data_IF_504636376977
#
_entry.id   IF_504636376977
#
_cell.length_a   1.000
_cell.length_b   1.000
_cell.length_c   1.000
_cell.angle_alpha   90.00
_cell.angle_beta   90.00
_cell.angle_gamma   90.00
#
_symmetry.space_group_name_H-M   'P 1'
#
loop_
_entity.id
_entity.type
_entity.pdbx_description
1 polymer ?
#
# COMPACT_ATOMS: atom_id res chain seq x y z
N UNK A 1 15.18 0.53 14.11
CA UNK A 1 15.18 0.01 12.25
C UNK A 1 14.05 -1.93 12.71
N UNK A 2 13.22 -1.79 11.88
CA UNK A 2 12.63 -3.55 12.23
C UNK A 2 13.37 -3.75 11.16
N UNK A 3 13.45 -5.71 11.19
CA UNK A 3 13.39 -6.24 10.21
C UNK A 3 12.92 -6.68 9.04
N UNK A 4 12.92 -7.17 7.84
CA UNK A 4 11.88 -7.37 7.02
C UNK A 4 10.55 -8.45 7.49
N UNK A 5 10.86 -9.51 8.12
CA UNK A 5 10.38 -10.51 8.73
C UNK A 5 9.13 -9.69 10.07
N UNK A 6 9.26 -8.31 10.06
CA UNK A 6 8.65 -7.55 11.35
C UNK A 6 7.85 -6.40 10.33
N UNK A 7 8.44 -6.45 9.26
CA UNK A 7 7.64 -5.22 8.44
C UNK A 7 6.90 -6.27 7.97
N UNK A 8 6.84 -7.63 7.49
CA UNK A 8 5.74 -8.37 6.75
C UNK A 8 4.56 -8.50 7.70
N UNK A 9 4.73 -8.61 9.20
CA UNK A 9 3.97 -8.94 10.11
C UNK A 9 2.99 -7.73 10.37
N UNK A 10 3.85 -6.83 10.54
CA UNK A 10 2.89 -5.27 10.19
C UNK A 10 1.80 -5.10 9.27
N UNK A 11 2.91 -5.30 7.90
CA UNK A 11 2.12 -4.76 6.68
C UNK A 11 1.01 -5.87 6.53
N UNK A 12 1.01 -7.40 7.37
CA UNK A 12 -0.30 -8.05 7.33
C UNK A 12 -1.38 -8.08 8.22
N UNK A 13 -1.33 -6.91 9.43
CA UNK A 13 -1.70 -6.07 10.59
C UNK A 13 -2.75 -5.25 10.04
N UNK A 14 -2.37 -4.60 9.19
CA UNK A 14 -2.43 -3.26 7.98
C UNK A 14 -3.45 -3.92 7.12
N UNK A 15 -3.37 -4.86 6.08
CA UNK A 15 -3.95 -5.46 5.47
C UNK A 15 -5.35 -6.02 5.78
N UNK A 16 -5.15 -6.72 7.12
CA UNK A 16 -6.22 -7.14 7.82
C UNK A 16 -7.59 -5.76 8.20
N UNK A 17 -6.71 -4.81 8.99
CA UNK A 17 -7.34 -3.26 9.01
C UNK A 17 -8.03 -3.06 8.02
N UNK A 18 -7.61 -2.73 6.59
CA UNK A 18 -8.24 -2.44 5.80
C UNK A 18 -8.65 -3.82 4.87
N UNK A 19 -9.67 -4.72 5.72
CA UNK A 19 -10.12 -5.53 5.24
C UNK A 19 -10.36 -6.01 3.83
N UNK A 20 -8.38 -6.51 3.58
CA UNK A 20 -8.42 -7.01 2.20
C UNK A 20 -8.71 -8.41 2.05
N UNK A 21 -9.52 -8.66 1.10
CA UNK A 21 -9.65 -10.61 0.52
C UNK A 21 -8.48 -11.39 1.63
N UNK A 22 -8.73 -12.48 1.67
CA UNK A 22 -7.94 -13.14 2.55
C UNK A 22 -7.11 -13.93 0.99
N UNK A 23 -7.02 -14.36 -0.09
CA UNK A 23 -6.60 -14.73 -1.09
C UNK A 23 -5.64 -13.29 -1.85
N UNK A 24 -5.49 -12.21 -1.29
CA UNK A 24 -4.64 -11.30 -1.71
C UNK A 24 -3.95 -11.79 -0.04
N UNK A 25 -3.49 -11.67 0.81
CA UNK A 25 -3.33 -11.86 2.14
C UNK A 25 -2.02 -12.91 1.94
N UNK A 26 -2.98 -13.95 1.32
CA UNK A 26 -2.05 -15.02 1.43
C UNK A 26 -1.44 -15.11 -0.06
N UNK A 27 -1.84 -14.51 -1.01
CA UNK A 27 -0.62 -13.90 -2.34
C UNK A 27 0.34 -13.05 -1.40
N UNK A 28 0.11 -12.03 -0.60
CA UNK A 28 1.96 -11.24 -0.53
C UNK A 28 2.56 -11.96 0.30
N UNK A 29 2.16 -13.38 1.35
CA UNK A 29 3.66 -13.91 1.73
C UNK A 29 3.86 -14.55 0.59
N UNK A 30 3.79 -14.86 -0.39
CA UNK A 30 4.57 -15.55 -1.90
C UNK A 30 4.83 -14.54 -2.28
N UNK A 31 4.81 -13.17 -1.71
CA UNK A 31 5.70 -12.11 -2.75
C UNK A 31 5.08 -11.55 -3.48
N UNK A 32 3.53 -11.69 -4.24
CA UNK A 32 2.76 -11.32 -4.97
C UNK A 32 2.18 -9.63 -4.58
N UNK A 33 2.29 -8.65 -4.99
CA UNK A 33 1.73 -7.28 -4.80
C UNK A 33 0.38 -7.68 -6.22
N UNK A 34 -0.93 -6.88 -5.36
CA UNK A 34 -2.09 -6.27 -6.22
C UNK A 34 -2.17 -5.16 -5.69
N UNK A 35 -2.93 -4.56 -6.70
CA UNK A 35 -3.26 -3.48 -6.98
C UNK A 35 -5.00 -3.13 -7.37
N UNK A 36 -6.03 -2.26 -6.43
CA UNK A 36 -7.39 -2.13 -6.17
C UNK A 36 -7.77 -0.90 -7.89
N UNK A 37 -8.08 -0.92 -8.71
CA UNK A 37 -8.72 0.37 -9.38
C UNK A 37 -9.20 1.08 -8.22
N UNK A 38 -10.00 2.05 -8.88
CA UNK A 38 -11.10 3.29 -8.92
C UNK A 38 -12.30 2.46 -8.79
N UNK A 39 -12.15 1.47 -9.86
CA UNK A 39 -13.79 0.32 -9.40
C UNK A 39 -14.46 -0.14 -9.05
N UNK A 40 -12.60 -0.41 -8.40
CA UNK A 40 -12.70 -1.35 -6.41
C UNK A 40 -12.24 -3.12 -7.88
N UNK A 41 -11.93 -2.98 -9.05
CA UNK A 41 -11.20 -4.05 -9.15
C UNK A 41 -9.71 -4.20 -8.56
N UNK A 42 -10.09 -5.92 -8.53
CA UNK A 42 -8.41 -6.31 -7.33
C UNK A 42 -7.80 -7.27 -8.83
N UNK A 43 -6.76 -6.79 -8.74
CA UNK A 43 -5.96 -7.82 -10.35
C UNK A 43 -4.28 -8.07 -9.59
N UNK A 44 -2.92 -8.90 -10.13
CA UNK A 44 -2.30 -8.76 -9.56
C UNK A 44 -1.29 -7.45 -10.49
N UNK A 45 -0.19 -7.70 -9.53
CA UNK A 45 0.58 -6.58 -10.37
C UNK A 45 1.75 -7.28 -10.76
N UNK A 46 1.49 -6.87 -12.55
CA UNK A 46 2.32 -7.28 -13.46
C UNK A 46 3.69 -7.04 -13.52
N UNK A 47 4.73 -7.79 -14.05
CA UNK A 47 6.06 -7.15 -13.71
C UNK A 47 6.12 -6.21 -15.13
N UNK A 48 5.32 -5.89 -16.22
CA UNK A 48 5.40 -5.35 -17.38
C UNK A 48 4.76 -4.11 -16.96
N UNK A 49 3.78 -4.05 -15.69
CA UNK A 49 3.78 -2.71 -15.24
C UNK A 49 4.23 -1.11 -14.98
N UNK A 50 4.00 -0.31 -15.40
CA UNK A 50 4.39 0.98 -15.25
C UNK A 50 5.01 1.12 -13.54
N UNK A 51 3.91 0.53 -12.51
CA UNK A 51 4.26 0.77 -11.16
C UNK A 51 5.28 -0.15 -10.59
N UNK A 52 5.86 -0.77 -11.76
CA UNK A 52 6.87 -1.99 -10.52
C UNK A 52 8.40 -1.31 -10.38
N UNK A 53 8.26 -0.35 -11.43
CA UNK A 53 9.67 0.79 -11.11
C UNK A 53 9.14 1.01 -9.92
N UNK A 54 8.68 1.83 -9.46
CA UNK A 54 8.15 2.84 -8.44
C UNK A 54 8.08 1.79 -7.26
N UNK A 55 7.73 0.17 -7.13
CA UNK A 55 7.73 -0.70 -6.22
C UNK A 55 8.87 -0.97 -5.66
N UNK A 56 9.82 -1.26 -6.99
CA UNK A 56 11.24 -1.70 -6.90
C UNK A 56 11.96 -0.22 -6.30
N UNK A 57 11.80 0.95 -6.46
CA UNK A 57 12.53 2.21 -5.80
C UNK A 57 12.12 2.37 -4.19
N UNK A 58 11.08 1.75 -3.86
CA UNK A 58 10.31 2.07 -2.68
C UNK A 58 11.06 0.87 -1.71
N UNK A 59 11.36 -0.39 -2.36
CA UNK A 59 11.93 -1.43 -1.80
C UNK A 59 13.80 -1.12 -1.61
N UNK A 60 14.25 -0.19 -1.95
CA UNK A 60 15.53 -0.36 -2.06
C UNK A 60 15.40 1.53 -1.15
N UNK A 61 14.48 2.13 -0.56
CA UNK A 61 14.37 2.79 0.52
C UNK A 61 14.33 2.51 1.55
N UNK A 62 14.31 0.94 1.91
CA UNK A 62 13.83 0.24 3.40
C UNK A 62 11.97 0.38 3.61
N UNK A 63 11.49 0.81 2.30
CA UNK A 63 9.76 0.22 2.32
C UNK A 63 9.72 -0.98 2.04
N UNK A 64 8.50 -1.44 2.69
CA UNK A 64 7.99 -2.97 1.86
C UNK A 64 6.44 -2.84 1.52
N UNK A 65 6.49 -2.58 0.40
CA UNK A 65 5.45 -2.35 -0.59
C UNK A 65 4.10 -3.72 0.01
N UNK A 66 2.88 -3.55 0.27
CA UNK A 66 2.08 -4.52 0.57
C UNK A 66 0.55 -4.31 -0.35
N UNK A 67 0.03 -3.01 -0.83
CA UNK A 67 -0.79 -3.00 -1.69
C UNK A 67 -0.95 -2.23 -2.45
N UNK A 68 -1.52 -1.64 -3.88
CA UNK A 68 -1.55 -0.39 -4.60
C UNK A 68 -3.02 0.02 -4.90
N UNK A 69 -3.12 1.23 -5.13
CA UNK A 69 -4.24 1.40 -5.50
C UNK A 69 -4.55 2.38 -6.15
N UNK A 70 -5.04 2.14 -7.54
CA UNK A 70 -4.83 2.92 -8.72
C UNK A 70 -6.36 3.79 -8.51
N UNK A 71 -5.96 5.47 -8.71
CA UNK A 71 -7.14 5.69 -8.69
C UNK A 71 -7.13 6.65 -10.23
N UNK A 72 -7.68 7.77 -10.46
CA UNK A 72 -8.39 8.25 -12.10
C UNK A 72 -6.89 8.94 -12.50
N UNK A 73 -5.99 9.76 -11.64
CA UNK A 73 -5.19 10.65 -11.75
C UNK A 73 -3.67 10.14 -11.20
N UNK A 74 -3.68 9.04 -9.97
CA UNK A 74 -2.68 8.51 -9.43
C UNK A 74 -2.95 7.03 -9.31
N UNK A 75 -1.33 7.35 -8.26
CA UNK A 75 -1.23 5.62 -8.13
C UNK A 75 -1.29 5.81 -6.70
N UNK A 76 -1.56 5.18 -5.64
CA UNK A 76 -1.13 4.81 -4.17
C UNK A 76 -0.74 3.83 -3.70
N UNK A 77 0.74 3.63 -3.28
CA UNK A 77 1.96 2.21 -2.62
C UNK A 77 1.68 2.31 -0.89
N UNK A 78 0.72 1.25 -0.49
CA UNK A 78 0.66 1.37 0.88
C UNK A 78 2.11 0.53 0.81
N UNK A 79 2.76 1.04 1.88
CA UNK A 79 3.80 0.47 2.55
C UNK A 79 3.91 0.48 3.80
N UNK A 80 4.78 -0.29 4.79
CA UNK A 80 5.53 -0.52 5.56
C UNK A 80 6.78 -0.16 5.95
N UNK A 81 7.24 1.36 6.40
CA UNK A 81 8.99 1.73 6.84
C UNK A 81 9.23 0.71 7.93
N UNK A 82 11.00 0.36 7.49
CA UNK A 82 11.63 0.04 8.76
C UNK A 82 11.94 0.82 9.82
N UNK A 83 11.16 2.23 10.53
CA UNK A 83 11.28 2.99 11.15
C UNK A 83 10.10 2.66 11.80
N UNK A 84 10.36 1.55 12.89
CA UNK A 84 9.59 0.80 13.70
C UNK A 84 9.09 2.11 14.82
N UNK A 85 9.60 2.91 15.46
CA UNK A 85 9.49 3.84 16.09
C UNK A 85 8.03 4.79 15.37
N UNK A 86 7.85 4.66 14.45
CA UNK A 86 6.68 5.08 14.00
C UNK A 86 5.43 4.81 13.76
N UNK A 87 5.66 3.21 14.00
CA UNK A 87 4.55 2.77 13.81
C UNK A 87 3.38 2.59 14.80
N UNK A 88 3.39 3.09 16.07
CA UNK A 88 2.66 2.91 16.87
C UNK A 88 1.48 4.31 16.39
N UNK A 89 2.16 5.72 16.31
CA UNK A 89 1.16 6.84 15.51
C UNK A 89 0.10 6.25 14.13
N UNK A 90 1.33 5.56 13.43
CA UNK A 90 0.94 5.15 12.26
C UNK A 90 -0.80 4.65 12.34
N UNK A 91 -0.75 3.41 13.49
CA UNK A 91 -1.49 2.93 14.12
C UNK A 91 -2.37 3.57 14.46
N UNK A 92 -2.48 4.91 15.26
CA UNK A 92 -3.16 5.32 15.76
C UNK A 92 -4.19 6.22 14.56
N UNK A 93 -3.46 6.63 13.24
CA UNK A 93 -3.90 6.88 12.44
C UNK A 93 -4.90 6.17 11.23
N UNK A 94 -4.36 4.75 11.69
CA UNK A 94 -5.23 3.77 10.46
C UNK A 94 -6.37 3.66 11.61
N UNK A 95 -6.63 3.73 12.71
CA UNK A 95 -7.80 3.43 13.15
C UNK A 95 -8.77 4.67 12.99
N UNK A 96 -8.45 5.65 12.33
CA UNK A 96 -9.18 6.79 11.76
C UNK A 96 -9.23 6.47 10.24
N UNK A 97 -9.45 5.91 9.66
CA UNK A 97 -8.81 5.23 8.27
C UNK A 97 -7.76 5.65 7.60
N UNK A 98 -6.47 6.38 8.39
CA UNK A 98 -5.89 6.99 7.67
C UNK A 98 -4.52 6.43 7.97
N UNK A 99 -3.94 6.07 6.25
CA UNK A 99 -2.41 4.92 6.33
C UNK A 99 -1.56 6.03 4.99
N UNK A 100 -0.03 4.84 6.01
CA UNK A 100 0.93 5.66 5.30
C UNK A 100 0.97 5.10 3.92
N UNK A 101 1.23 6.02 2.79
CA UNK A 101 1.22 5.66 1.37
C UNK A 101 2.22 6.30 0.52
N UNK A 102 2.39 5.85 -0.32
CA UNK A 102 3.29 6.38 -1.45
C UNK A 102 2.75 6.95 -2.67
N UNK A 103 2.39 8.13 -3.11
CA UNK A 103 1.32 8.28 -3.76
C UNK A 103 2.58 8.97 -5.07
N UNK A 104 1.73 8.70 -6.16
CA UNK A 104 2.48 9.46 -7.49
C UNK A 104 1.19 10.16 -8.25
N UNK A 105 1.07 10.93 -8.85
CA UNK A 105 0.35 11.69 -10.15
C UNK A 105 1.06 10.88 -11.40
N UNK A 106 0.28 10.94 -12.17
CA UNK A 106 0.31 10.03 -13.87
C UNK A 106 0.96 11.49 -14.15
N UNK A 107 0.89 12.45 -14.14
CA UNK A 107 0.51 13.84 -15.15
C UNK A 107 1.92 14.37 -14.80
N UNK A 108 2.13 14.36 -13.13
CA UNK A 108 3.32 15.09 -12.35
C UNK A 108 4.06 14.32 -11.56
N UNK A 109 4.59 13.34 -12.00
CA UNK A 109 5.11 12.09 -10.81
C UNK A 109 6.34 12.90 -10.68
N UNK A 110 7.11 14.02 -10.30
CA UNK A 110 8.02 14.78 -9.60
C UNK A 110 7.26 15.46 -8.08
N UNK A 111 5.98 15.78 -8.59
CA UNK A 111 5.37 15.20 -6.83
C UNK A 111 5.19 14.53 -5.91
N UNK A 112 5.42 13.05 -6.61
CA UNK A 112 5.68 12.04 -5.43
C UNK A 112 5.91 12.27 -4.29
N UNK A 113 5.53 11.16 -3.30
CA UNK A 113 6.04 11.42 -1.77
C UNK A 113 5.14 10.94 -1.40
N UNK A 114 5.59 10.57 0.16
CA UNK A 114 4.76 9.35 1.03
C UNK A 114 4.49 10.80 1.85
N UNK A 115 3.08 9.93 2.34
CA UNK A 115 1.97 10.78 3.27
C UNK A 115 1.01 9.99 3.59
N UNK A 116 0.17 10.23 4.36
CA UNK A 116 -1.35 9.79 4.85
C UNK A 116 -2.21 9.95 3.85
N UNK A 117 -2.85 9.12 3.44
CA UNK A 117 -4.20 9.06 2.67
C UNK A 117 -5.71 8.63 3.50
N UNK A 118 -7.01 8.82 2.92
CA UNK A 118 -8.02 8.46 3.46
C UNK A 118 -8.16 6.72 3.06
N UNK A 119 -8.41 6.02 3.38
CA UNK A 119 -9.24 4.45 2.77
C UNK A 119 -9.77 4.08 3.70
N UNK A 120 -11.01 3.59 2.79
CA UNK A 120 -12.19 3.20 2.91
C UNK A 120 -12.24 1.94 2.78
N UNK A 121 -12.88 0.16 2.80
CA UNK A 121 -12.92 -0.53 2.95
C UNK A 121 -14.64 -0.48 2.62
N UNK A 122 -14.75 -1.51 1.38
CA UNK A 122 -16.18 -1.50 0.67
C UNK A 122 -16.12 -2.95 0.68
N UNK A 123 -17.90 -3.43 -0.44
CA UNK A 123 -17.86 -4.94 -1.16
C UNK A 123 -16.90 -5.61 -2.24
N UNK A 124 -16.70 -4.22 -2.45
CA UNK A 124 -15.40 -4.76 -3.94
C UNK A 124 -13.97 -4.48 -3.81
N UNK A 125 -13.62 -3.74 -2.32
CA UNK A 125 -12.13 -3.78 -1.96
C UNK A 125 -12.14 -2.43 -1.55
N UNK A 126 -10.90 -1.91 -1.44
CA UNK A 126 -10.59 -0.89 -0.71
C UNK A 126 -10.37 0.34 -1.66
N UNK A 127 -10.84 1.76 -1.13
CA UNK A 127 -10.85 2.82 -2.20
C UNK A 127 -10.48 3.87 -1.15
N UNK A 128 -9.58 4.62 -2.06
CA UNK A 128 -8.70 6.06 -1.75
C UNK A 128 -10.01 7.04 -1.58
N UNK A 129 -10.44 7.93 -0.26
CA UNK A 129 -11.35 9.06 0.21
C UNK A 129 -10.84 10.98 -0.23
N UNK A 130 -9.59 10.50 -0.36
CA UNK A 130 -9.03 12.13 -0.02
C UNK A 130 -7.21 11.53 0.14
#
# INVERSE_FOLDING_TARGET
>A
MATIEEMKQEAKLRMIRLNLQPAVLEKFEEGTLYITSAQGAVRELSPESDYFELVEKLKKGNKLPYHLLEDIDSVSILFVSNESADWPLEEEYAKQHSYMAYVSEFEYPIFAESGFISIISGPTGIKRVG
#
